data_IF_023871926608
#
_entry.id   IF_023871926608
#
_cell.length_a   1.000
_cell.length_b   1.000
_cell.length_c   1.000
_cell.angle_alpha   90.00
_cell.angle_beta   90.00
_cell.angle_gamma   90.00
#
_symmetry.space_group_name_H-M   'P 1'
#
loop_
_entity.id
_entity.type
_entity.pdbx_description
1 polymer ?
#
# COMPACT_ATOMS: atom_id res chain seq x y z
N UNK A 1 -38.83 14.81 -19.27
CA UNK A 1 -38.27 13.39 -19.17
C UNK A 1 -36.72 13.43 -19.62
N UNK A 2 -35.54 13.32 -19.46
CA UNK A 2 -34.35 13.59 -19.37
C UNK A 2 -33.57 13.00 -18.35
N UNK A 3 -32.91 11.87 -18.68
CA UNK A 3 -32.27 10.95 -17.45
C UNK A 3 -31.37 11.44 -16.61
N UNK A 4 -30.83 11.84 -15.57
CA UNK A 4 -29.93 12.15 -15.27
C UNK A 4 -28.19 11.17 -15.12
N UNK A 5 -28.00 11.34 -16.02
CA UNK A 5 -26.58 10.82 -15.95
C UNK A 5 -25.96 10.14 -14.54
N UNK A 6 -25.86 8.86 -14.13
CA UNK A 6 -25.44 8.39 -13.26
C UNK A 6 -23.29 9.00 -13.16
N UNK A 7 -22.87 9.34 -12.24
CA UNK A 7 -22.02 9.64 -11.91
C UNK A 7 -21.30 8.43 -11.40
N UNK A 8 -20.41 7.63 -12.42
CA UNK A 8 -19.74 6.52 -12.46
C UNK A 8 -18.38 6.80 -11.70
N UNK A 9 -18.48 6.89 -10.44
CA UNK A 9 -16.88 6.78 -9.37
C UNK A 9 -16.38 5.91 -10.00
N UNK A 10 -15.40 6.23 -10.56
CA UNK A 10 -14.25 5.57 -10.82
C UNK A 10 -13.72 5.32 -9.90
N UNK A 11 -13.60 3.92 -9.00
CA UNK A 11 -12.80 3.04 -8.16
C UNK A 11 -11.57 2.78 -8.69
N UNK A 12 -10.85 3.79 -8.87
CA UNK A 12 -9.38 3.17 -9.54
C UNK A 12 -8.70 2.14 -8.85
N UNK A 13 -8.31 0.78 -9.40
CA UNK A 13 -7.36 0.31 -8.72
C UNK A 13 -6.23 0.79 -8.30
N UNK A 14 -5.97 0.91 -7.29
CA UNK A 14 -5.12 1.07 -6.23
C UNK A 14 -4.41 -0.37 -6.33
N UNK A 15 -3.22 -0.61 -7.17
CA UNK A 15 -2.31 -1.71 -7.24
C UNK A 15 -1.78 -1.38 -5.85
N UNK A 16 -1.88 -2.52 -5.40
CA UNK A 16 -0.66 -2.97 -3.83
C UNK A 16 0.34 -2.98 -4.64
N UNK A 17 0.91 -1.78 -3.55
CA UNK A 17 2.14 -1.52 -3.96
C UNK A 17 3.31 -2.02 -3.38
N UNK A 18 4.30 -3.06 -4.17
CA UNK A 18 5.20 -3.49 -3.37
C UNK A 18 6.65 -2.24 -2.81
N UNK A 19 6.95 -2.85 -1.77
CA UNK A 19 8.41 -1.74 -1.39
C UNK A 19 9.17 -3.09 -0.92
N UNK A 20 10.57 -3.17 -1.22
CA UNK A 20 11.43 -3.63 -0.70
C UNK A 20 12.38 -3.13 0.27
N UNK A 21 12.32 -3.34 1.69
CA UNK A 21 12.74 -3.38 3.01
C UNK A 21 14.28 -4.24 3.55
N UNK A 22 15.10 -3.95 2.98
CA UNK A 22 16.66 -4.60 3.36
C UNK A 22 16.95 -4.25 5.01
N UNK A 23 17.34 -5.48 5.77
CA UNK A 23 17.47 -4.83 7.05
C UNK A 23 16.17 -5.03 8.15
N UNK A 24 14.65 -4.84 7.55
CA UNK A 24 13.69 -4.92 7.60
C UNK A 24 13.09 -5.69 9.45
N UNK A 25 14.34 -6.54 9.55
CA UNK A 25 14.36 -7.04 10.99
C UNK A 25 14.98 -6.34 12.54
N UNK A 26 15.23 -5.11 11.91
CA UNK A 26 16.53 -4.33 12.77
C UNK A 26 15.45 -3.59 13.45
N UNK A 27 16.32 -2.66 14.14
CA UNK A 27 15.34 -1.66 15.32
C UNK A 27 14.12 -0.30 14.38
N UNK A 28 15.33 -0.10 13.53
CA UNK A 28 14.77 1.20 12.29
C UNK A 28 13.63 0.40 11.38
N UNK A 29 14.33 -0.99 11.11
CA UNK A 29 13.75 -1.67 9.63
C UNK A 29 12.39 -2.18 10.41
N UNK A 30 12.35 -2.82 11.46
CA UNK A 30 10.64 -3.32 11.97
C UNK A 30 9.62 -2.35 11.89
N UNK A 31 10.44 -0.93 13.11
CA UNK A 31 9.37 0.37 12.49
C UNK A 31 8.61 1.20 11.16
N UNK A 32 9.64 1.15 10.14
CA UNK A 32 9.20 1.04 8.79
C UNK A 32 8.01 -0.33 8.43
N UNK A 33 8.77 -1.25 8.65
CA UNK A 33 8.05 -2.15 8.07
C UNK A 33 6.05 -2.15 8.67
N UNK A 34 5.94 -1.70 9.70
CA UNK A 34 4.99 -1.31 10.45
C UNK A 34 3.98 -0.01 9.89
N UNK A 35 4.82 1.14 9.69
CA UNK A 35 4.27 1.89 8.72
C UNK A 35 3.85 1.56 7.91
N UNK A 36 4.47 0.84 6.98
CA UNK A 36 4.18 0.55 5.10
C UNK A 36 3.06 -0.42 5.22
N UNK A 37 3.12 -1.33 5.98
CA UNK A 37 2.19 -1.95 6.29
C UNK A 37 0.25 -1.30 6.75
N UNK A 38 0.80 -0.30 7.70
CA UNK A 38 -0.33 0.68 8.35
C UNK A 38 -0.82 1.20 7.02
N UNK A 39 -0.02 1.77 5.98
CA UNK A 39 -0.15 3.02 4.76
C UNK A 39 -1.02 1.98 3.93
N UNK A 40 -0.98 0.73 4.34
CA UNK A 40 -1.77 -0.49 2.96
C UNK A 40 -0.38 -0.89 2.05
N UNK A 41 0.75 -0.41 2.08
CA UNK A 41 1.76 -1.16 1.37
C UNK A 41 1.56 -2.80 1.60
N UNK A 42 2.95 -3.28 0.76
CA UNK A 42 2.96 -4.57 1.01
C UNK A 42 4.52 -4.78 0.61
N UNK A 43 5.15 -4.68 2.40
CA UNK A 43 6.76 -4.89 2.34
C UNK A 43 7.31 -6.50 1.96
N UNK A 44 8.33 -6.02 1.25
CA UNK A 44 8.80 -7.34 1.17
C UNK A 44 10.37 -7.44 1.89
N UNK A 45 10.22 -7.77 3.20
CA UNK A 45 11.56 -7.74 3.98
C UNK A 45 13.03 -8.60 3.91
N UNK A 46 13.94 -8.22 3.74
CA UNK A 46 15.06 -9.03 3.42
C UNK A 46 16.00 -9.12 4.55
N UNK A 47 16.56 -9.50 5.33
CA UNK A 47 17.90 -9.85 6.46
C UNK A 47 18.29 -10.44 6.43
N UNK A 48 19.55 -10.68 6.88
CA UNK A 48 21.07 -11.33 6.51
C UNK A 48 21.02 -12.92 7.29
#
# INVERSE_FOLDING_TARGET
YRTVKTFDFFEGEHKKQYVLVPGGVGFIGSHCVIELVTAGYIPIVVDN
#
